data_IF_305603076892
#
_entry.id   IF_305603076892
#
_cell.length_a   1.000
_cell.length_b   1.000
_cell.length_c   1.000
_cell.angle_alpha   90.00
_cell.angle_beta   90.00
_cell.angle_gamma   90.00
#
_symmetry.space_group_name_H-M   'P 1'
#
loop_
_entity.id
_entity.type
_entity.pdbx_description
1 polymer ?
#
# COMPACT_ATOMS: atom_id res chain seq x y z
N UNK A 1 8.32 2.55 0.39
CA UNK A 1 7.03 1.28 -0.44
C UNK A 1 7.38 0.57 -1.97
N UNK A 2 7.17 -0.44 -2.07
CA UNK A 2 7.23 -1.03 -3.54
C UNK A 2 6.12 -1.91 -3.73
N UNK A 3 5.19 -1.49 -4.81
CA UNK A 3 4.55 -2.47 -5.62
C UNK A 3 4.68 -3.28 -6.30
N UNK A 4 4.31 -4.30 -6.28
CA UNK A 4 4.68 -5.82 -7.22
C UNK A 4 3.86 -5.69 -8.27
N UNK A 5 2.53 -5.53 -8.29
CA UNK A 5 1.61 -5.76 -9.46
C UNK A 5 0.41 -4.32 -8.68
N UNK A 6 0.18 -4.61 -10.35
CA UNK A 6 -1.24 -3.32 -10.27
C UNK A 6 -2.37 -3.93 -11.15
N UNK A 7 -3.70 -4.84 -10.99
CA UNK A 7 -4.79 -4.60 -11.23
C UNK A 7 -5.65 -4.52 -11.64
N UNK A 8 -5.54 -3.47 -12.80
CA UNK A 8 -6.73 -1.87 -12.60
C UNK A 8 -7.97 -2.58 -13.72
N UNK A 9 -9.18 -2.49 -12.80
CA UNK A 9 -10.43 -1.94 -13.98
C UNK A 9 -10.95 -0.77 -13.80
N UNK A 10 -11.77 -0.36 -14.73
CA UNK A 10 -12.66 0.99 -15.07
C UNK A 10 -12.40 1.79 -13.80
N UNK A 11 -13.06 0.86 -12.56
CA UNK A 11 -13.42 1.91 -11.58
C UNK A 11 -12.23 1.87 -10.48
N UNK A 12 -11.33 0.48 -10.10
CA UNK A 12 -10.68 0.45 -9.32
C UNK A 12 -9.38 -0.31 -9.68
N UNK A 13 -8.12 -0.05 -8.60
CA UNK A 13 -7.06 -0.77 -9.28
C UNK A 13 -6.69 -1.34 -7.97
N UNK A 14 -6.32 -2.65 -7.79
CA UNK A 14 -5.79 -3.23 -6.91
C UNK A 14 -4.62 -3.50 -6.85
N UNK A 15 -3.73 -2.93 -5.95
CA UNK A 15 -2.31 -2.80 -5.56
C UNK A 15 -1.99 -3.45 -4.13
N UNK A 16 -0.45 -4.43 -4.70
CA UNK A 16 -0.14 -5.62 -4.25
C UNK A 16 1.33 -5.25 -4.11
N UNK A 17 2.16 -5.02 -2.58
CA UNK A 17 3.09 -4.52 -2.47
C UNK A 17 4.12 -4.41 -1.31
N UNK A 18 5.06 -4.10 -1.03
CA UNK A 18 5.19 -4.32 0.54
C UNK A 18 5.91 -3.39 0.87
N UNK A 19 6.03 -2.71 2.29
CA UNK A 19 7.15 -1.42 2.71
C UNK A 19 7.72 -2.53 3.90
N UNK A 20 8.67 -1.62 3.83
CA UNK A 20 10.00 -1.81 4.85
C UNK A 20 9.71 -0.81 6.23
N UNK A 21 9.85 -1.46 7.54
CA UNK A 21 9.88 -1.03 9.21
C UNK A 21 10.58 -1.67 10.08
N UNK A 22 11.45 -0.74 10.25
CA UNK A 22 12.68 -1.11 11.05
C UNK A 22 13.66 -2.37 10.63
N UNK A 23 13.64 -2.46 9.26
CA UNK A 23 13.97 -3.36 8.32
C UNK A 23 13.19 -4.67 8.01
N UNK A 24 12.13 -4.60 8.41
CA UNK A 24 11.48 -5.70 8.48
C UNK A 24 10.64 -5.48 7.44
N UNK A 25 9.96 -6.22 6.51
CA UNK A 25 9.19 -6.24 5.36
C UNK A 25 7.71 -6.79 5.74
N UNK A 26 6.94 -5.73 5.29
CA UNK A 26 4.88 -6.56 5.75
C UNK A 26 4.56 -5.87 4.27
N UNK A 27 3.72 -7.35 4.09
CA UNK A 27 3.08 -7.25 2.68
C UNK A 27 1.74 -6.51 2.91
N UNK A 28 1.39 -5.78 2.14
CA UNK A 28 0.15 -4.86 1.91
C UNK A 28 -0.90 -5.30 0.61
N UNK A 29 -1.98 -4.94 0.81
CA UNK A 29 -3.35 -4.70 -0.56
C UNK A 29 -4.03 -3.67 -0.31
N UNK A 30 -3.82 -2.98 -1.38
CA UNK A 30 -4.61 -1.76 -1.10
C UNK A 30 -5.30 -1.66 -2.75
N UNK A 31 -6.63 -0.90 -2.47
CA UNK A 31 -7.51 -0.87 -3.60
C UNK A 31 -7.72 0.70 -3.55
N UNK A 32 -7.06 1.09 -4.60
CA UNK A 32 -7.51 2.49 -5.31
C UNK A 32 -8.63 2.57 -6.47
N UNK A 33 -9.52 3.84 -5.61
CA UNK A 33 -10.47 3.54 -6.46
C UNK A 33 -10.20 5.08 -7.55
N UNK A 34 -10.80 4.91 -8.59
CA UNK A 34 -10.60 5.99 -9.71
C UNK A 34 -8.87 6.15 -9.87
N UNK A 35 -9.04 7.50 -10.98
CA UNK A 35 -7.46 7.53 -11.05
C UNK A 35 -6.38 7.06 -10.16
N UNK A 36 -5.35 6.35 -10.71
CA UNK A 36 -4.67 6.23 -9.26
C UNK A 36 -3.87 7.78 -9.46
N UNK A 37 -3.80 7.80 -8.40
CA UNK A 37 -3.74 9.60 -7.36
C UNK A 37 -5.47 10.19 -6.95
N UNK A 38 -5.99 9.68 -7.13
CA UNK A 38 -7.39 10.06 -6.75
C UNK A 38 -7.66 9.36 -5.33
N UNK A 39 -8.52 10.39 -4.55
CA UNK A 39 -8.50 10.90 -2.54
C UNK A 39 -8.58 9.27 -1.71
N UNK A 40 -9.54 8.37 -2.71
CA UNK A 40 -9.77 6.78 -1.93
C UNK A 40 -8.78 5.69 -2.26
N UNK A 41 -8.29 5.47 -1.22
CA UNK A 41 -7.07 4.31 -1.33
C UNK A 41 -7.72 3.68 0.12
N UNK A 42 -7.90 2.37 -0.12
CA UNK A 42 -8.45 1.60 1.04
C UNK A 42 -7.04 0.41 1.04
N UNK A 43 -6.84 0.72 2.39
CA UNK A 43 -5.36 -0.34 2.76
C UNK A 43 -5.39 -1.33 3.42
N UNK A 44 -5.45 -2.83 3.28
CA UNK A 44 -5.64 -3.79 4.73
C UNK A 44 -4.67 -4.36 4.95
N UNK A 45 -4.06 -4.16 6.02
CA UNK A 45 -3.19 -5.04 6.59
C UNK A 45 -3.43 -7.05 6.87
N UNK A 46 -2.89 -7.68 6.60
CA UNK A 46 -3.13 -9.48 7.17
C UNK A 46 -3.24 -9.37 8.82
N UNK A 47 -3.29 -10.26 9.43
CA UNK A 47 -3.67 -10.38 10.93
C UNK A 47 -2.12 -10.67 11.44
N UNK A 48 -1.19 -11.42 10.45
CA UNK A 48 0.25 -11.53 10.79
C UNK A 48 1.11 -10.19 10.57
N UNK A 49 0.68 -9.32 9.54
CA UNK A 49 1.43 -7.69 9.28
C UNK A 49 0.83 -6.70 10.79
N UNK A 50 -0.22 -7.13 11.38
CA UNK A 50 -0.85 -6.29 12.42
C UNK A 50 -0.05 -6.81 13.46
N UNK A 51 -0.13 -8.05 14.28
CA UNK A 51 0.83 -8.68 15.40
C UNK A 51 2.43 -8.13 15.34
N UNK A 52 2.73 -8.29 14.00
CA UNK A 52 4.25 -7.99 13.93
C UNK A 52 4.71 -6.57 14.31
N UNK A 53 3.68 -5.77 13.79
CA UNK A 53 3.53 -4.20 14.08
C UNK A 53 3.48 -3.81 15.83
N UNK A 54 2.60 -4.21 16.38
CA UNK A 54 2.42 -4.57 18.02
C UNK A 54 3.60 -4.75 18.48
N UNK A 55 4.42 -6.37 17.88
CA UNK A 55 5.52 -6.77 18.97
C UNK A 55 6.66 -5.54 18.51
N UNK A 56 6.70 -5.14 17.86
CA UNK A 56 7.98 -3.84 17.32
C UNK A 56 7.49 -2.64 18.49
N UNK A 57 6.21 -2.42 19.30
CA UNK A 57 6.11 -1.40 19.92
C UNK A 57 5.49 -0.22 19.48
N UNK A 58 4.90 -0.27 17.99
CA UNK A 58 3.64 0.34 17.14
C UNK A 58 2.35 0.44 17.06
N UNK A 59 1.88 1.35 17.21
CA UNK A 59 0.24 0.90 16.45
C UNK A 59 -0.11 0.77 15.49
N UNK A 60 -1.12 -0.05 14.91
CA UNK A 60 -1.10 -0.88 13.67
C UNK A 60 -2.08 0.35 12.94
N UNK A 61 -3.08 0.84 13.50
CA UNK A 61 -3.59 1.79 13.02
C UNK A 61 -3.07 3.35 12.45
N UNK A 62 -2.25 3.66 12.91
CA UNK A 62 -0.63 4.63 13.12
C UNK A 62 -0.47 4.38 11.52
N UNK A 63 0.36 3.12 11.52
CA UNK A 63 0.68 2.60 10.58
C UNK A 63 0.02 2.32 9.40
N UNK A 64 -0.83 2.56 9.29
CA UNK A 64 -1.56 2.03 8.15
C UNK A 64 -2.18 3.17 7.79
N UNK A 65 -2.70 4.23 8.56
CA UNK A 65 -2.99 5.72 8.05
C UNK A 65 -1.58 6.38 7.27
N UNK A 66 -0.49 6.08 7.76
CA UNK A 66 0.80 6.41 7.34
C UNK A 66 0.92 5.93 5.35
N UNK A 67 1.18 4.38 5.20
CA UNK A 67 1.11 3.94 3.95
C UNK A 67 0.03 4.35 3.65
N UNK A 68 -1.20 4.98 3.90
CA UNK A 68 -2.40 5.08 2.93
C UNK A 68 -2.20 6.46 2.55
N UNK A 69 -1.66 7.31 3.50
CA UNK A 69 -1.20 8.99 3.08
C UNK A 69 -0.36 8.80 1.88
N UNK A 70 0.80 8.05 2.08
CA UNK A 70 2.19 7.33 0.93
C UNK A 70 1.37 6.86 -0.29
N UNK A 71 0.43 6.16 -0.45
CA UNK A 71 0.33 5.87 -1.60
C UNK A 71 -0.54 6.68 -2.17
N UNK A 72 -1.67 7.90 -1.28
CA UNK A 72 -2.28 9.12 -2.16
C UNK A 72 -1.18 9.68 -2.14
N UNK A 73 -0.41 10.03 -1.64
CA UNK A 73 0.74 11.19 -2.04
C UNK A 73 1.48 10.72 -3.18
N UNK A 74 1.47 9.48 -3.75
CA UNK A 74 2.33 8.95 -4.60
C UNK A 74 4.32 8.79 -4.65
N UNK A 75 3.90 8.68 -3.36
CA UNK A 75 5.35 8.19 -2.31
C UNK A 75 5.50 6.89 -2.45
N UNK A 76 5.52 6.44 -3.62
CA UNK A 76 5.87 4.93 -4.15
C UNK A 76 6.70 4.66 -4.53
N UNK A 77 7.05 3.26 -4.58
CA UNK A 77 8.69 2.97 -6.11
C UNK A 77 7.43 2.18 -6.80
N UNK A 78 7.70 2.38 -7.96
CA UNK A 78 7.07 1.57 -8.80
C UNK A 78 8.18 0.93 -9.61
N UNK A 79 7.83 -0.92 -9.83
CA UNK A 79 8.44 -1.69 -10.94
C UNK A 79 9.14 -1.20 -12.02
N UNK A 80 9.80 -1.12 -12.42
CA UNK A 80 10.15 -0.58 -14.44
C UNK A 80 9.45 -1.58 -15.25
N UNK A 81 8.77 -0.31 -16.00
CA UNK A 81 7.89 -1.15 -17.19
C UNK A 81 6.26 -1.50 -16.22
N UNK A 82 6.28 -1.00 -15.24
CA UNK A 82 4.79 -0.59 -14.99
C UNK A 82 4.39 0.39 -15.46
N UNK A 83 3.37 0.53 -16.93
CA UNK A 83 2.91 1.71 -17.43
C UNK A 83 1.29 1.71 -16.58
N UNK A 84 1.15 2.91 -15.56
CA UNK A 84 -0.17 3.36 -15.74
C UNK A 84 -0.95 3.64 -16.39
N UNK A 85 -1.60 2.60 -16.93
CA UNK A 85 -2.72 3.26 -18.36
C UNK A 85 -3.74 4.44 -17.99
N UNK A 86 -2.96 5.16 -18.50
CA UNK A 86 -4.11 6.75 -18.77
C UNK A 86 -5.67 6.46 -19.34
#
# INVERSE_FOLDING_TARGET
MFVHNTRGGAIASKLIGHFLLKDQEFKFTAIAFGRIGGHNVSLGLSKKATEKIRKIGLDPDKVQLAIQRKLIEGDVILPEGLKLRE
#
